data_IF_866627174856
#
_entry.id   IF_866627174856
#
_cell.length_a   1.000
_cell.length_b   1.000
_cell.length_c   1.000
_cell.angle_alpha   90.00
_cell.angle_beta   90.00
_cell.angle_gamma   90.00
#
_symmetry.space_group_name_H-M   'P 1'
#
loop_
_entity.id
_entity.type
_entity.pdbx_description
1 polymer ?
#
# COMPACT_ATOMS: atom_id res chain seq x y z
N UNK A 1 28.19 -16.18 -6.84
CA UNK A 1 27.91 -16.73 -5.64
C UNK A 1 26.49 -16.92 -5.66
N UNK A 2 26.10 -18.39 -5.03
CA UNK A 2 24.57 -18.81 -5.20
C UNK A 2 23.99 -18.13 -3.58
N UNK A 3 23.37 -17.00 -4.56
CA UNK A 3 22.64 -16.49 -3.43
C UNK A 3 21.07 -17.63 -3.47
N UNK A 4 21.45 -18.23 -2.30
CA UNK A 4 19.50 -19.40 -2.05
C UNK A 4 18.88 -18.29 -1.94
N UNK A 5 18.04 -18.12 -2.60
CA UNK A 5 16.89 -17.63 -2.21
C UNK A 5 15.99 -17.83 -0.69
N UNK A 6 15.87 -17.16 -0.05
CA UNK A 6 15.57 -17.21 0.98
C UNK A 6 13.94 -17.89 1.17
N UNK A 7 13.48 -19.30 1.70
CA UNK A 7 12.00 -19.73 1.60
C UNK A 7 11.22 -18.70 2.16
N UNK A 8 9.95 -18.63 2.22
CA UNK A 8 8.72 -17.94 2.34
C UNK A 8 9.19 -17.99 4.39
N UNK A 9 8.75 -17.11 4.80
CA UNK A 9 9.03 -17.04 6.31
C UNK A 9 8.30 -16.76 7.05
N UNK A 10 7.53 -17.14 7.99
CA UNK A 10 6.39 -17.29 8.98
C UNK A 10 6.84 -16.29 9.97
N UNK A 11 6.20 -15.66 10.16
CA UNK A 11 6.20 -14.22 11.65
C UNK A 11 4.79 -14.28 12.57
N UNK A 12 4.71 -15.03 13.24
CA UNK A 12 3.20 -15.32 13.56
C UNK A 12 2.75 -16.07 12.78
N UNK A 13 1.26 -15.08 12.83
CA UNK A 13 0.47 -15.90 11.55
C UNK A 13 0.74 -15.22 10.34
N UNK A 14 1.75 -14.56 9.93
CA UNK A 14 2.14 -13.74 8.53
C UNK A 14 3.02 -14.79 8.12
N UNK A 15 2.63 -15.20 6.30
CA UNK A 15 3.52 -15.75 5.75
C UNK A 15 4.20 -14.52 5.19
N UNK A 16 5.90 -14.29 4.94
CA UNK A 16 6.36 -13.23 4.29
C UNK A 16 7.02 -13.77 3.38
N UNK A 17 6.69 -13.11 1.94
CA UNK A 17 7.91 -13.07 0.50
C UNK A 17 9.49 -13.25 1.11
N UNK A 18 10.13 -13.99 0.97
CA UNK A 18 11.76 -13.20 1.18
C UNK A 18 12.00 -11.60 -0.02
N UNK A 19 11.01 -11.27 -0.89
CA UNK A 19 11.31 -10.43 -1.21
C UNK A 19 11.43 -9.08 -0.48
N UNK A 20 10.39 -9.45 0.51
CA UNK A 20 10.08 -8.10 1.67
C UNK A 20 11.70 -7.84 2.58
N UNK A 21 11.98 -8.40 2.48
CA UNK A 21 13.51 -8.40 3.36
C UNK A 21 14.82 -8.16 2.22
N UNK A 22 14.80 -9.02 1.30
CA UNK A 22 15.84 -8.54 0.18
C UNK A 22 15.73 -7.18 -0.72
N UNK A 23 14.19 -7.22 -1.24
CA UNK A 23 14.07 -5.75 -2.13
C UNK A 23 14.59 -4.07 -1.24
N UNK A 24 15.16 -3.53 -2.01
CA UNK A 24 15.12 -1.91 -1.67
C UNK A 24 13.89 -1.19 -2.60
N UNK A 25 14.25 -0.36 -2.03
CA UNK A 25 12.88 0.17 -2.58
C UNK A 25 12.33 1.50 -1.39
N UNK A 26 12.23 2.97 -2.27
CA UNK A 26 11.93 4.13 -1.67
C UNK A 26 10.91 5.18 -2.53
N UNK A 27 9.88 5.26 -2.16
CA UNK A 27 8.99 5.80 -3.11
C UNK A 27 9.26 7.20 -3.22
N UNK A 28 9.05 7.15 -4.91
CA UNK A 28 9.90 8.72 -5.69
C UNK A 28 8.48 9.12 -6.29
N UNK A 29 7.59 9.89 -5.53
CA UNK A 29 6.97 10.80 -6.35
C UNK A 29 7.01 11.67 -6.91
N UNK A 30 8.44 12.56 -6.77
CA UNK A 30 8.54 13.21 -8.35
C UNK A 30 9.24 12.82 -9.29
N UNK A 31 8.97 11.79 -9.80
CA UNK A 31 9.71 10.93 -10.87
C UNK A 31 8.44 10.51 -11.28
N UNK A 32 7.55 9.39 -10.41
CA UNK A 32 5.94 8.40 -10.74
C UNK A 32 5.09 9.64 -10.78
N UNK A 33 4.68 10.69 -10.42
CA UNK A 33 3.98 11.76 -10.29
C UNK A 33 2.56 11.21 -9.29
N UNK A 34 3.03 9.70 -8.68
CA UNK A 34 1.83 8.98 -7.90
C UNK A 34 0.84 7.87 -9.12
N UNK A 35 1.74 7.37 -9.78
CA UNK A 35 1.06 6.64 -10.75
C UNK A 35 0.52 5.62 -10.24
N UNK A 36 0.92 4.95 -9.19
CA UNK A 36 -0.11 4.01 -8.40
C UNK A 36 -1.28 4.29 -8.11
N UNK A 37 -1.88 5.78 -8.00
CA UNK A 37 -3.37 5.60 -8.00
C UNK A 37 -3.84 6.73 -9.81
N UNK A 38 -3.46 5.95 -10.35
CA UNK A 38 -3.41 6.71 -11.91
C UNK A 38 -3.41 5.42 -12.90
N UNK A 39 -2.85 4.43 -13.19
CA UNK A 39 -2.27 3.60 -13.54
C UNK A 39 -2.80 2.28 -13.76
N UNK A 40 -3.99 2.00 -12.29
CA UNK A 40 -4.33 0.76 -12.39
C UNK A 40 -5.93 0.51 -12.84
N UNK A 41 -5.80 -0.73 -13.37
CA UNK A 41 -6.96 -1.18 -13.89
C UNK A 41 -8.45 -1.53 -12.40
N UNK A 42 -8.06 -1.41 -11.50
CA UNK A 42 -9.03 -1.71 -10.31
C UNK A 42 -8.76 -0.88 -9.46
N UNK A 43 -9.27 -1.02 -8.64
CA UNK A 43 -9.56 0.28 -6.89
C UNK A 43 -8.18 -0.76 -6.22
N UNK A 44 -7.71 -0.44 -4.98
CA UNK A 44 -6.89 -1.17 -3.88
C UNK A 44 -7.96 -1.54 -3.48
N UNK A 45 -7.72 -2.70 -2.88
CA UNK A 45 -8.43 -3.40 -2.10
C UNK A 45 -8.82 -2.86 -0.67
N UNK A 46 -10.03 -3.00 0.02
CA UNK A 46 -10.02 -2.63 1.33
C UNK A 46 -11.12 -3.36 1.81
N UNK A 47 -11.20 -3.37 3.30
CA UNK A 47 -12.23 -3.89 4.50
C UNK A 47 -13.38 -3.31 4.63
N UNK A 48 -14.48 -4.10 5.03
CA UNK A 48 -15.77 -3.45 5.07
C UNK A 48 -15.31 -2.40 6.31
N UNK A 49 -14.39 -2.51 7.29
CA UNK A 49 -14.10 -1.18 7.97
C UNK A 49 -13.50 -0.08 7.67
N UNK A 50 -12.89 -0.73 6.67
CA UNK A 50 -11.67 0.65 5.83
C UNK A 50 -13.33 1.60 5.01
N UNK A 51 -13.90 0.79 4.58
CA UNK A 51 -15.16 1.27 3.51
C UNK A 51 -15.68 2.31 4.41
N UNK A 52 -16.41 2.55 5.84
CA UNK A 52 -16.98 2.63 6.74
C UNK A 52 -16.13 3.59 6.81
N UNK A 53 -14.61 3.98 7.66
CA UNK A 53 -13.87 4.68 8.06
C UNK A 53 -13.66 5.56 6.58
N UNK A 54 -13.86 5.64 5.80
CA UNK A 54 -13.83 6.19 4.04
C UNK A 54 -15.23 7.57 3.96
N UNK A 55 -16.29 6.25 4.38
CA UNK A 55 -17.26 7.49 4.28
C UNK A 55 -17.41 8.04 5.18
N UNK A 56 -17.40 8.13 6.79
CA UNK A 56 -17.11 9.04 7.55
C UNK A 56 -15.99 10.28 7.24
N UNK A 57 -15.16 10.34 6.65
CA UNK A 57 -14.24 11.29 6.18
C UNK A 57 -14.13 11.58 5.27
N UNK A 58 -15.36 10.91 3.97
CA UNK A 58 -15.03 12.05 2.59
C UNK A 58 -15.88 13.28 2.62
N UNK A 59 -16.53 14.01 3.26
CA UNK A 59 -16.90 15.05 3.65
C UNK A 59 -15.60 15.64 3.43
N UNK A 60 -14.91 15.72 4.65
CA UNK A 60 -13.59 16.42 4.82
C UNK A 60 -12.47 16.39 3.49
N UNK A 61 -12.73 15.59 3.00
CA UNK A 61 -11.83 15.36 1.22
C UNK A 61 -12.78 16.11 0.24
N UNK A 62 -13.89 15.76 0.31
CA UNK A 62 -15.04 16.27 -1.05
C UNK A 62 -14.85 17.18 -1.76
N UNK A 63 -14.40 18.67 -1.33
CA UNK A 63 -14.00 19.95 -2.14
C UNK A 63 -12.73 19.99 -3.08
N UNK A 64 -11.85 18.43 -2.67
CA UNK A 64 -10.62 18.22 -3.38
C UNK A 64 -10.86 17.51 -4.39
N UNK A 65 -11.90 16.58 -4.48
CA UNK A 65 -11.98 15.54 -5.80
C UNK A 65 -12.23 16.40 -6.67
N UNK A 66 -12.38 15.52 -7.54
CA UNK A 66 -12.89 16.15 -9.18
C UNK A 66 -13.96 15.82 -9.17
N UNK A 67 -14.86 16.55 -10.21
CA UNK A 67 -16.36 16.28 -9.93
C UNK A 67 -16.66 14.55 -10.80
N UNK A 68 -15.68 13.93 -11.63
CA UNK A 68 -15.90 13.34 -12.05
C UNK A 68 -15.95 12.25 -10.74
N UNK A 69 -14.63 12.35 -10.15
CA UNK A 69 -14.69 11.24 -8.89
C UNK A 69 -15.93 10.99 -7.81
N UNK A 70 -16.53 12.54 -7.82
CA UNK A 70 -17.59 13.37 -6.39
C UNK A 70 -19.10 12.58 -7.32
N UNK A 71 -19.12 12.63 -8.55
CA UNK A 71 -20.15 11.49 -9.40
C UNK A 71 -19.92 9.95 -9.21
N UNK A 72 -18.93 9.88 -8.95
CA UNK A 72 -18.90 8.41 -8.94
C UNK A 72 -18.87 7.74 -8.00
N UNK A 73 -18.94 8.41 -6.75
CA UNK A 73 -19.06 8.15 -5.37
C UNK A 73 -20.68 8.64 -4.80
N UNK A 74 -21.03 10.15 -5.39
CA UNK A 74 -22.62 9.34 -5.19
C UNK A 74 -23.48 8.28 -6.08
N UNK A 75 -22.79 7.70 -6.96
CA UNK A 75 -23.72 6.65 -7.50
C UNK A 75 -23.33 5.02 -7.15
N UNK A 76 -22.11 5.36 -7.22
CA UNK A 76 -21.64 3.70 -6.50
C UNK A 76 -21.16 3.68 -5.00
N UNK A 77 -21.00 5.15 -4.57
CA UNK A 77 -20.19 4.50 -3.36
C UNK A 77 -18.43 4.53 -3.37
N UNK A 78 -17.91 4.53 -2.26
CA UNK A 78 -16.59 5.03 -2.06
C UNK A 78 -15.74 4.04 -2.55
N UNK A 79 -16.28 2.56 -2.36
CA UNK A 79 -15.69 1.66 -3.01
C UNK A 79 -16.80 0.15 -4.12
N UNK A 80 -16.25 -0.44 -4.81
CA UNK A 80 -16.88 -1.22 -5.65
C UNK A 80 -16.54 -2.98 -5.09
N UNK A 81 -17.29 -3.99 -5.76
CA UNK A 81 -16.84 -5.39 -5.84
C UNK A 81 -16.18 -5.31 -7.50
N UNK A 82 -14.71 -5.66 -7.48
CA UNK A 82 -14.40 -5.91 -8.42
C UNK A 82 -14.48 -7.43 -9.67
N UNK A 83 -14.00 -7.52 -10.65
CA UNK A 83 -14.27 -9.01 -11.22
C UNK A 83 -13.72 -9.98 -10.90
N UNK A 84 -12.51 -9.66 -9.99
CA UNK A 84 -12.27 -11.06 -8.99
C UNK A 84 -13.35 -10.69 -7.42
N UNK A 85 -13.65 -10.23 -7.34
CA UNK A 85 -14.77 -10.59 -6.10
C UNK A 85 -14.33 -9.68 -4.51
N UNK A 86 -13.20 -9.11 -5.28
CA UNK A 86 -12.43 -8.05 -3.88
C UNK A 86 -13.68 -6.87 -3.92
N UNK A 87 -13.41 -6.71 -2.66
CA UNK A 87 -13.94 -5.23 -2.06
C UNK A 87 -12.80 -3.75 -2.77
N UNK A 88 -12.94 -3.35 -3.26
CA UNK A 88 -11.71 -1.92 -3.71
C UNK A 88 -12.19 -0.75 -3.91
N UNK A 89 -11.70 0.60 -3.92
CA UNK A 89 -11.91 1.75 -3.41
C UNK A 89 -12.72 1.91 -5.20
N UNK A 90 -13.56 3.00 -5.38
CA UNK A 90 -13.89 3.13 -6.17
C UNK A 90 -12.74 3.70 -7.35
N UNK A 91 -13.50 3.85 -8.61
CA UNK A 91 -12.62 4.54 -9.81
C UNK A 91 -13.18 5.03 -10.99
N UNK A 92 -12.52 6.54 -11.13
CA UNK A 92 -13.09 6.74 -12.37
C UNK A 92 -12.91 6.45 -13.91
N UNK A 93 -13.39 6.50 -14.81
CA UNK A 93 -12.90 5.88 -16.32
C UNK A 93 -12.46 4.32 -16.12
N UNK A 94 -12.40 3.39 -15.07
CA UNK A 94 -11.38 2.60 -15.02
C UNK A 94 -9.85 2.58 -15.25
N UNK A 95 -10.06 3.65 -14.16
CA UNK A 95 -8.06 4.40 -13.92
C UNK A 95 -7.82 4.96 -12.81
N UNK A 96 -8.71 6.01 -12.85
CA UNK A 96 -7.98 6.68 -11.63
C UNK A 96 -8.65 6.44 -10.28
N UNK A 97 -8.10 6.43 -9.15
CA UNK A 97 -9.03 5.99 -7.90
C UNK A 97 -10.06 7.45 -7.64
N UNK A 98 -10.96 7.48 -7.17
CA UNK A 98 -11.78 8.72 -6.85
C UNK A 98 -11.08 9.56 -5.56
N UNK A 99 -10.44 9.27 -4.84
CA UNK A 99 -9.31 9.87 -3.77
C UNK A 99 -8.25 10.79 -4.44
N UNK A 100 -8.21 10.52 -6.00
CA UNK A 100 -7.09 11.49 -6.65
C UNK A 100 -7.42 12.91 -6.20
N UNK A 101 -6.23 13.57 -6.07
CA UNK A 101 -6.25 15.09 -5.88
C UNK A 101 -4.66 15.51 -6.34
N UNK A 102 -5.01 16.76 -6.92
CA UNK A 102 -3.36 16.88 -7.97
C UNK A 102 -2.79 18.19 -6.97
N UNK A 103 -0.97 18.33 -6.69
CA UNK A 103 -0.72 19.15 -6.51
C UNK A 103 0.50 19.36 -6.89
N UNK A 104 0.64 20.39 -7.84
CA UNK A 104 1.81 21.11 -8.80
C UNK A 104 1.96 20.01 -9.64
N UNK A 105 1.16 19.79 -10.22
CA UNK A 105 1.33 18.11 -11.44
C UNK A 105 1.28 16.68 -10.69
N UNK A 106 1.41 16.47 -9.52
CA UNK A 106 1.70 15.61 -9.01
C UNK A 106 0.42 14.89 -7.94
N UNK A 107 0.08 13.83 -8.74
CA UNK A 107 -1.29 12.97 -8.16
C UNK A 107 -0.58 12.77 -6.69
N UNK A 108 -1.92 12.84 -5.65
CA UNK A 108 -1.88 12.84 -4.32
C UNK A 108 -3.34 12.07 -4.35
N UNK A 109 -2.92 10.91 -2.70
CA UNK A 109 -3.85 10.76 -2.06
C UNK A 109 -4.98 11.83 -1.23
N UNK A 110 -6.25 12.44 -1.34
CA UNK A 110 -6.67 13.11 -0.69
C UNK A 110 -6.79 13.16 0.63
N UNK A 111 -7.23 11.77 0.80
CA UNK A 111 -7.48 11.09 2.04
C UNK A 111 -6.08 11.03 3.04
N UNK A 112 -4.70 10.87 2.23
CA UNK A 112 -3.63 10.99 2.81
C UNK A 112 -3.27 12.29 3.46
N UNK A 113 -3.66 13.16 2.40
CA UNK A 113 -3.39 14.50 2.97
C UNK A 113 -3.95 15.51 4.06
N UNK A 114 -5.03 14.88 3.93
CA UNK A 114 -6.31 14.98 4.66
C UNK A 114 -5.96 14.64 6.55
N UNK A 115 -5.12 13.32 6.17
CA UNK A 115 -4.67 12.67 7.50
C UNK A 115 -3.51 13.90 8.30
N UNK A 116 -2.50 14.09 7.06
CA UNK A 116 -1.05 13.93 7.44
C UNK A 116 -1.31 16.09 7.53
N UNK A 117 -2.24 16.46 7.54
CA UNK A 117 -2.91 18.04 7.42
C UNK A 117 -3.68 18.32 9.28
N UNK A 118 -4.01 16.62 9.80
CA UNK A 118 -4.72 16.64 11.11
C UNK A 118 -6.07 17.55 10.71
N UNK A 119 -6.73 16.83 9.71
CA UNK A 119 -8.18 17.71 9.43
C UNK A 119 -8.88 16.22 9.74
N UNK A 120 -8.39 15.25 9.57
CA UNK A 120 -8.91 13.79 10.05
C UNK A 120 -8.27 12.49 10.46
N UNK A 121 -8.50 11.78 11.25
CA UNK A 121 -7.93 10.38 11.87
C UNK A 121 -7.87 9.49 11.00
N UNK A 122 -8.38 9.17 9.71
CA UNK A 122 -8.30 8.35 9.03
C UNK A 122 -7.41 8.73 7.99
N UNK A 123 -6.18 7.43 7.90
CA UNK A 123 -4.96 7.95 6.46
C UNK A 123 -5.47 7.12 5.37
N UNK A 124 -5.23 7.04 4.80
CA UNK A 124 -5.39 6.45 3.24
C UNK A 124 -5.41 4.79 3.36
N UNK A 125 -5.96 4.35 2.94
CA UNK A 125 -6.43 2.52 2.97
C UNK A 125 -4.96 1.95 3.32
N UNK A 126 -5.45 0.68 4.47
CA UNK A 126 -3.76 0.08 4.66
C UNK A 126 -3.11 -0.86 3.36
N UNK A 127 -3.82 -1.24 2.39
CA UNK A 127 -3.46 -1.68 0.95
C UNK A 127 -2.95 -0.62 0.56
N UNK A 128 -3.26 0.76 0.19
CA UNK A 128 -2.47 1.84 -0.17
C UNK A 128 -1.12 2.24 0.30
N UNK A 129 -1.78 2.59 1.74
CA UNK A 129 -0.05 2.54 2.45
C UNK A 129 0.98 1.38 2.55
N UNK A 130 0.39 -0.26 2.18
CA UNK A 130 1.35 -0.93 2.35
C UNK A 130 2.26 -1.10 1.01
N UNK A 131 1.40 -0.82 -0.21
CA UNK A 131 1.56 -0.54 -1.32
C UNK A 131 3.91 -0.39 -1.52
N UNK A 132 4.91 -1.08 -2.13
CA UNK A 132 4.28 -2.51 -2.60
C UNK A 132 3.92 -3.82 -2.22
N UNK A 133 3.39 -3.92 -1.16
CA UNK A 133 3.15 -4.90 -0.57
C UNK A 133 1.70 -5.71 -0.57
N UNK A 134 1.70 -6.34 -1.12
CA UNK A 134 0.39 -6.98 -1.44
C UNK A 134 0.08 -7.91 -0.26
N UNK A 135 -1.29 -8.09 0.47
CA UNK A 135 -2.23 -8.73 1.25
C UNK A 135 -2.68 -9.61 0.61
N UNK A 136 -2.44 -11.11 1.47
CA UNK A 136 -3.57 -12.05 0.54
C UNK A 136 -4.38 -13.16 1.92
N UNK A 137 -5.48 -12.96 2.11
CA UNK A 137 -5.89 -14.10 3.41
C UNK A 137 -5.34 -15.21 3.00
N UNK A 138 -5.08 -16.01 3.73
CA UNK A 138 -4.82 -17.30 3.23
C UNK A 138 -6.18 -17.93 4.77
N UNK A 139 -6.42 -19.10 4.40
CA UNK A 139 -7.30 -20.13 5.15
C UNK A 139 -6.94 -20.29 6.83
N UNK A 140 -7.86 -20.56 7.64
CA UNK A 140 -7.33 -20.43 9.10
C UNK A 140 -6.49 -18.82 9.77
N UNK A 141 -6.84 -18.52 9.17
CA UNK A 141 -6.33 -16.52 10.19
C UNK A 141 -4.82 -16.77 9.61
N UNK A 142 -4.34 -17.03 8.50
CA UNK A 142 -2.79 -16.94 8.25
C UNK A 142 -3.24 -15.69 7.18
N UNK A 143 -2.04 -15.10 7.09
CA UNK A 143 -1.75 -14.06 5.82
C UNK A 143 -1.14 -14.30 5.09
N UNK A 144 -1.07 -13.66 4.24
CA UNK A 144 0.58 -13.93 3.31
C UNK A 144 0.86 -12.50 2.77
N UNK A 145 1.79 -11.91 2.53
CA UNK A 145 2.70 -11.02 2.55
C UNK A 145 3.58 -10.97 1.34
N UNK A 146 3.25 -10.45 0.31
CA UNK A 146 3.97 -10.59 -1.38
C UNK A 146 4.54 -9.23 -1.70
N UNK A 147 5.51 -9.22 -2.24
CA UNK A 147 6.21 -7.85 -2.88
C UNK A 147 5.70 -8.01 -4.18
N UNK A 148 4.71 -6.80 -4.45
CA UNK A 148 4.17 -6.89 -6.37
C UNK A 148 4.91 -6.06 -7.05
N UNK A 149 5.35 -6.56 -7.76
CA UNK A 149 6.39 -6.00 -8.83
C UNK A 149 5.65 -5.11 -9.98
N UNK A 150 5.64 -3.74 -9.99
CA UNK A 150 4.94 -3.10 -10.97
C UNK A 150 5.46 -1.98 -11.78
N UNK A 151 5.69 -2.45 -12.93
CA UNK A 151 7.23 -1.40 -13.78
C UNK A 151 6.75 0.28 -13.41
N UNK A 152 6.15 0.95 -12.97
CA UNK A 152 5.41 2.46 -12.39
C UNK A 152 6.68 2.27 -11.46
N UNK A 153 6.73 1.48 -10.49
CA UNK A 153 7.44 1.70 -9.32
C UNK A 153 8.95 1.18 -9.38
N UNK A 154 9.61 1.18 -10.68
CA UNK A 154 10.71 1.14 -11.13
C UNK A 154 12.10 2.20 -10.67
N UNK A 155 11.41 3.37 -10.97
CA UNK A 155 12.23 4.71 -9.84
C UNK A 155 12.48 4.23 -8.35
N UNK A 156 11.27 3.89 -7.62
CA UNK A 156 11.12 3.41 -6.59
C UNK A 156 12.32 2.50 -6.02
N UNK A 157 12.08 1.49 -6.80
CA UNK A 157 13.30 0.49 -7.00
C UNK A 157 14.91 0.67 -6.86
N UNK A 158 15.43 1.87 -7.97
CA UNK A 158 15.98 2.46 -8.06
C UNK A 158 16.72 3.76 -7.14
N UNK A 159 15.90 4.43 -6.64
CA UNK A 159 16.19 5.16 -5.21
C UNK A 159 16.37 4.28 -4.19
N UNK A 160 15.34 3.24 -3.65
CA UNK A 160 15.97 2.16 -2.92
C UNK A 160 17.11 1.83 -2.51
N UNK A 161 17.52 1.18 -3.42
CA UNK A 161 19.03 0.24 -4.21
C UNK A 161 20.10 1.88 -3.62
N UNK A 162 19.97 2.88 -4.01
CA UNK A 162 20.92 4.18 -3.86
C UNK A 162 21.20 4.20 -2.38
N UNK A 163 19.91 4.50 -1.67
CA UNK A 163 19.56 4.48 -0.30
C UNK A 163 19.77 3.23 0.43
N UNK A 164 20.36 2.16 -0.34
CA UNK A 164 20.45 0.77 0.17
C UNK A 164 18.89 0.02 1.29
N UNK A 165 17.98 0.82 1.51
CA UNK A 165 16.67 1.29 2.28
C UNK A 165 16.24 -0.13 2.03
N UNK A 166 15.82 -1.37 2.29
CA UNK A 166 15.24 -2.69 1.96
C UNK A 166 13.48 -2.02 2.36
N UNK A 167 12.73 -2.70 1.79
CA UNK A 167 10.93 -2.55 1.66
C UNK A 167 10.63 -2.56 3.02
N UNK A 168 10.85 -3.87 3.65
CA UNK A 168 10.19 -4.09 4.90
C UNK A 168 10.77 -2.97 6.21
N UNK A 169 11.51 -2.22 5.87
CA UNK A 169 12.15 -1.30 6.72
C UNK A 169 11.24 0.37 5.98
N UNK A 170 11.20 0.36 4.67
CA UNK A 170 10.11 1.66 4.39
C UNK A 170 9.09 1.68 4.98
N UNK A 171 8.33 0.10 4.65
CA UNK A 171 6.97 0.14 5.23
C UNK A 171 6.90 0.05 6.51
N UNK A 172 7.52 0.83 7.62
CA UNK A 172 7.47 0.80 8.97
C UNK A 172 6.47 0.63 9.49
N UNK A 173 6.30 2.26 9.03
CA UNK A 173 4.87 2.54 9.53
C UNK A 173 3.45 1.89 9.26
N UNK A 174 2.99 1.76 7.80
CA UNK A 174 1.81 0.79 7.41
C UNK A 174 1.98 -0.61 8.05
N UNK A 175 2.91 -1.40 8.16
CA UNK A 175 3.30 -2.77 8.91
C UNK A 175 2.91 -2.64 10.24
N UNK A 176 3.44 -1.40 11.00
CA UNK A 176 3.16 -1.35 12.16
C UNK A 176 1.58 -1.21 12.43
N UNK A 177 1.32 -0.14 11.78
CA UNK A 177 0.11 -0.39 11.72
C UNK A 177 -1.12 -1.16 11.55
N UNK A 178 -0.69 -2.10 11.06
CA UNK A 178 -1.75 -3.33 10.26
C UNK A 178 -1.47 -4.55 10.96
N UNK A 179 -0.18 -4.42 11.89
CA UNK A 179 0.19 -5.97 12.44
C UNK A 179 0.63 -5.23 13.92
N UNK A 180 1.04 -4.41 14.40
CA UNK A 180 1.34 -4.13 15.60
C UNK A 180 2.61 -3.81 15.59
N UNK A 181 2.92 -3.11 17.06
CA UNK A 181 4.64 -2.83 17.02
C UNK A 181 5.38 -4.33 17.45
N UNK A 182 4.88 -5.38 17.95
CA UNK A 182 5.32 -6.72 18.57
C UNK A 182 5.44 -7.46 17.65
N UNK A 183 4.63 -7.48 16.43
CA UNK A 183 5.17 -8.34 15.40
C UNK A 183 6.00 -7.55 14.09
N UNK A 184 5.92 -6.31 13.92
CA UNK A 184 7.45 -5.49 13.21
C UNK A 184 8.58 -6.10 13.63
N UNK A 185 8.95 -6.07 15.21
CA UNK A 185 10.08 -6.14 15.77
C UNK A 185 10.23 -7.44 15.84
N UNK A 186 9.63 -8.74 15.70
CA UNK A 186 9.72 -9.84 15.03
C UNK A 186 10.19 -9.71 14.01
N UNK A 187 9.85 -9.19 13.03
CA UNK A 187 9.86 -9.30 11.61
C UNK A 187 11.41 -8.57 11.44
N UNK A 188 11.32 -7.39 12.27
CA UNK A 188 13.18 -7.36 12.24
C UNK A 188 14.08 -8.12 12.93
N UNK A 189 13.88 -9.08 13.95
CA UNK A 189 14.39 -10.10 14.37
C UNK A 189 15.01 -10.35 13.00
N UNK A 190 13.47 -11.68 12.78
CA UNK A 190 13.66 -12.37 11.36
C UNK A 190 15.04 -11.47 10.71
N UNK A 191 14.58 -10.51 9.80
CA UNK A 191 15.27 -9.94 9.03
C UNK A 191 17.42 -9.73 9.48
N UNK A 192 17.23 -9.55 10.90
CA UNK A 192 18.63 -9.52 11.18
C UNK A 192 19.16 -11.15 11.55
N UNK A 193 18.46 -12.08 11.43
CA UNK A 193 19.42 -14.02 11.74
C UNK A 193 19.11 -14.06 10.30
N UNK A 194 18.55 -13.45 9.42
CA UNK A 194 18.51 -13.59 8.00
C UNK A 194 20.15 -13.40 7.25
N UNK A 195 20.45 -11.69 7.90
CA UNK A 195 21.56 -11.50 7.55
C UNK A 195 22.78 -12.23 7.83
N UNK A 196 22.86 -12.39 9.20
CA UNK A 196 23.56 -13.22 10.12
C UNK A 196 24.20 -14.59 9.31
N UNK A 197 22.77 -15.47 8.43
CA UNK A 197 22.90 -16.29 7.41
C UNK A 197 23.23 -16.11 6.14
N UNK A 198 23.64 -15.11 5.58
CA UNK A 198 24.64 -14.75 4.30
C UNK A 198 22.78 -14.86 3.06
N UNK A 199 21.76 -14.57 4.02
CA UNK A 199 20.73 -14.39 2.71
C UNK A 199 20.49 -13.42 2.58
N UNK A 200 20.34 -12.26 3.25
CA UNK A 200 20.66 -10.59 2.87
C UNK A 200 21.86 -9.85 2.72
#
# INVERSE_FOLDING_TARGET
MNHLYPPIIQVGNVLVSPEVFTQKFCCDLEVCHGACCIEGDAGAPVTIEEIASIEENVDAVWNELSASAQSVIDQQGVAYIDREGDLVTSIVGRKDCVFTCYQEGTCLCALEKAYRNGQTRFCKPISCALYPIREKALGNGLVGLNYHRWKICQCAVEKGKELNLPLYQFLKEPLIRRFGQQWYDELCAVAEQLSRQDFL
#
